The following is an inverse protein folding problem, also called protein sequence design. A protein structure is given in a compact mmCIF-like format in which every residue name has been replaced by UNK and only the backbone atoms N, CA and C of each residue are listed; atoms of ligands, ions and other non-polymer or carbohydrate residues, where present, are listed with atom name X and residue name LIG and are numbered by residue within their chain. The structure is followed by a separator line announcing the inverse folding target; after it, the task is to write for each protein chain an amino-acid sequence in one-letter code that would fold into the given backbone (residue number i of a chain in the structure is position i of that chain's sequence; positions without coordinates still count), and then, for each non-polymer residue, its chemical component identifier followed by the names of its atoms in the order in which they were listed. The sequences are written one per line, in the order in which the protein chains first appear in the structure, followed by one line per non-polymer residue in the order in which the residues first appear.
data_IF_308868436361
#
_entry.id   IF_308868436361
#
_cell.length_a   1.000
_cell.length_b   1.000
_cell.length_c   1.000
_cell.angle_alpha   90.00
_cell.angle_beta   90.00
_cell.angle_gamma   90.00
#
_symmetry.space_group_name_H-M   'P 1'
#
loop_
_entity.id
_entity.type
_entity.pdbx_description
1 polymer ?
#
# COMPACT_ATOMS: atom_id res chain seq x y z
N UNK A 1 37.48 31.02 -5.35
CA UNK A 1 37.84 29.96 -6.63
C UNK A 1 36.57 29.45 -6.61
N UNK A 2 35.15 29.75 -5.51
CA UNK A 2 34.41 28.49 -5.49
C UNK A 2 33.31 29.53 -6.82
N UNK A 3 33.27 30.75 -7.03
CA UNK A 3 32.24 31.77 -7.66
C UNK A 3 32.11 31.46 -9.60
N UNK A 4 33.73 30.66 -9.90
CA UNK A 4 33.56 30.11 -11.17
C UNK A 4 33.20 29.08 -11.52
N UNK A 5 32.74 27.86 -11.11
CA UNK A 5 32.30 26.46 -11.41
C UNK A 5 31.09 26.59 -11.50
N UNK A 6 30.08 27.41 -10.52
CA UNK A 6 28.48 27.35 -10.65
C UNK A 6 27.92 27.75 -11.90
N UNK A 7 28.39 28.73 -12.60
CA UNK A 7 27.58 29.22 -14.18
C UNK A 7 27.99 28.03 -15.31
N UNK A 8 29.06 27.24 -15.45
CA UNK A 8 29.00 26.50 -16.84
C UNK A 8 28.15 25.18 -16.09
N UNK A 9 28.21 24.37 -15.14
CA UNK A 9 27.49 23.42 -14.36
C UNK A 9 26.47 23.65 -14.18
N UNK A 10 25.46 24.68 -13.94
CA UNK A 10 24.56 24.66 -14.05
C UNK A 10 23.61 25.08 -15.45
N UNK A 11 24.58 25.76 -16.58
CA UNK A 11 23.84 25.29 -17.90
C UNK A 11 23.69 23.56 -18.37
N UNK A 12 25.08 23.28 -18.48
CA UNK A 12 25.10 21.83 -19.29
C UNK A 12 24.30 20.74 -18.00
N UNK A 13 24.55 21.23 -16.86
CA UNK A 13 23.49 20.05 -15.84
C UNK A 13 22.57 20.09 -16.04
N UNK A 14 21.79 21.44 -16.26
CA UNK A 14 20.51 21.65 -15.98
C UNK A 14 19.85 21.08 -17.92
N UNK A 15 20.77 21.26 -18.93
CA UNK A 15 20.23 21.20 -20.17
C UNK A 15 20.18 19.52 -20.53
N UNK A 16 21.25 18.82 -20.02
CA UNK A 16 21.14 17.56 -20.63
C UNK A 16 20.16 17.13 -19.59
N UNK A 17 19.76 17.75 -18.11
CA UNK A 17 18.65 16.96 -17.23
C UNK A 17 17.08 17.27 -17.90
N UNK A 18 17.18 18.11 -18.41
CA UNK A 18 15.67 18.44 -18.64
C UNK A 18 15.31 18.53 -19.78
N UNK A 19 16.94 18.39 -20.87
CA UNK A 19 16.00 17.17 -22.23
C UNK A 19 16.40 15.88 -22.33
N UNK A 20 17.32 15.08 -21.23
CA UNK A 20 17.11 13.91 -21.02
C UNK A 20 15.48 12.98 -20.28
N UNK A 21 15.09 14.44 -19.28
CA UNK A 21 14.42 13.88 -18.25
C UNK A 21 12.71 13.04 -18.90
N UNK A 22 12.71 13.80 -20.29
CA UNK A 22 11.77 13.11 -21.27
C UNK A 22 11.87 12.08 -22.27
N UNK A 23 13.43 11.64 -22.36
CA UNK A 23 13.53 10.48 -23.50
C UNK A 23 14.23 9.41 -22.61
N UNK A 24 14.33 9.66 -21.59
CA UNK A 24 15.34 8.44 -20.47
C UNK A 24 14.56 7.43 -20.08
N UNK A 25 13.19 7.19 -20.06
CA UNK A 25 12.07 6.42 -19.28
C UNK A 25 12.39 4.88 -19.85
N UNK A 26 12.56 5.03 -21.37
CA UNK A 26 13.00 3.82 -21.96
C UNK A 26 14.50 2.85 -21.95
N UNK A 27 15.27 3.48 -21.54
CA UNK A 27 16.32 2.45 -21.19
C UNK A 27 17.32 2.56 -19.94
N UNK A 28 16.57 2.02 -18.95
CA UNK A 28 17.58 1.14 -17.35
C UNK A 28 17.08 0.00 -17.30
N UNK A 29 19.02 -0.96 -17.51
CA UNK A 29 19.42 -1.96 -16.80
C UNK A 29 20.72 -1.69 -16.68
N UNK A 30 21.13 -2.03 -15.38
CA UNK A 30 22.14 -1.68 -14.43
C UNK A 30 22.56 -0.74 -14.14
N UNK A 31 23.63 -0.86 -12.41
CA UNK A 31 23.54 0.66 -11.85
C UNK A 31 24.85 1.46 -12.93
N UNK A 32 24.70 1.89 -13.40
CA UNK A 32 25.86 3.16 -14.35
C UNK A 32 26.43 3.97 -12.98
N UNK A 33 27.94 3.51 -12.85
CA UNK A 33 28.90 4.17 -12.42
C UNK A 33 28.45 5.70 -12.29
N UNK A 34 28.32 5.94 -13.38
CA UNK A 34 27.36 7.98 -14.14
C UNK A 34 26.64 8.08 -13.04
N UNK A 35 25.52 7.30 -12.60
CA UNK A 35 24.18 7.70 -12.35
C UNK A 35 24.73 7.91 -10.44
N UNK A 36 25.59 7.18 -9.85
CA UNK A 36 25.30 7.21 -8.78
C UNK A 36 26.76 8.04 -8.53
N UNK A 37 27.47 9.01 -9.09
CA UNK A 37 28.44 9.88 -9.13
C UNK A 37 27.71 11.65 -9.42
N UNK A 38 26.48 11.09 -10.53
CA UNK A 38 25.13 12.08 -10.49
C UNK A 38 24.64 12.83 -8.94
N UNK A 39 24.24 11.19 -8.43
CA UNK A 39 23.53 11.57 -7.59
C UNK A 39 24.00 12.15 -6.47
N UNK A 40 25.19 11.49 -6.25
CA UNK A 40 26.22 12.57 -4.99
C UNK A 40 26.59 13.94 -5.23
N UNK A 41 26.31 14.49 -6.40
CA UNK A 41 26.57 15.93 -6.81
C UNK A 41 25.42 16.24 -6.47
N UNK A 42 24.59 16.10 -7.01
CA UNK A 42 22.96 16.50 -6.19
C UNK A 42 22.65 16.33 -5.19
N UNK A 43 23.11 15.73 -4.32
CA UNK A 43 22.93 15.46 -2.79
C UNK A 43 24.02 16.58 -2.20
N UNK A 44 25.33 17.01 -2.88
CA UNK A 44 25.76 17.87 -2.10
C UNK A 44 25.12 19.14 -2.52
N UNK A 45 24.94 19.64 -3.64
CA UNK A 45 24.38 20.94 -4.08
C UNK A 45 22.75 21.11 -3.33
N UNK A 46 22.21 19.78 -2.95
CA UNK A 46 20.82 20.23 -2.30
C UNK A 46 21.05 21.09 -0.54
N UNK A 47 22.49 20.15 0.15
CA UNK A 47 23.12 20.73 1.47
C UNK A 47 23.71 21.64 1.57
N UNK A 48 24.25 22.42 0.19
CA UNK A 48 24.95 23.74 0.74
C UNK A 48 23.94 24.70 0.27
N UNK A 49 24.47 25.86 1.69
CA UNK A 49 23.71 26.51 2.10
C UNK A 49 23.92 27.76 1.15
N UNK A 50 24.70 27.94 -0.20
CA UNK A 50 25.02 29.26 -0.96
C UNK A 50 24.04 29.13 -2.28
N UNK A 51 23.32 27.22 -2.35
CA UNK A 51 22.29 26.94 -3.32
C UNK A 51 21.09 27.43 -3.50
N UNK A 52 21.05 28.51 -4.55
CA UNK A 52 19.45 29.00 -4.87
C UNK A 52 18.36 27.97 -4.35
N UNK A 53 17.50 28.37 -3.53
CA UNK A 53 16.07 27.27 -3.33
C UNK A 53 15.28 26.89 -4.77
N UNK A 54 15.40 27.61 -5.57
CA UNK A 54 15.67 26.86 -6.94
C UNK A 54 16.18 25.46 -7.72
N UNK A 55 17.34 25.95 -7.42
CA UNK A 55 18.45 24.72 -7.72
C UNK A 55 17.99 23.62 -6.47
N UNK A 56 18.06 23.51 -5.64
CA UNK A 56 17.94 22.89 -4.18
C UNK A 56 16.49 22.03 -4.86
N UNK A 57 15.97 22.77 -5.63
CA UNK A 57 14.12 22.13 -5.68
C UNK A 57 14.28 21.02 -6.75
N UNK A 58 15.31 21.43 -7.80
CA UNK A 58 15.47 21.14 -9.36
C UNK A 58 16.90 19.62 -8.72
N UNK A 59 17.26 20.26 -7.60
CA UNK A 59 18.17 18.59 -6.99
C UNK A 59 17.40 17.41 -6.58
N UNK A 60 16.45 18.05 -5.76
CA UNK A 60 15.21 17.33 -5.09
C UNK A 60 14.27 16.44 -5.62
N UNK A 61 14.19 17.46 -6.94
CA UNK A 61 13.24 16.70 -8.32
C UNK A 61 13.70 15.27 -8.90
N UNK A 62 15.34 15.77 -9.27
CA UNK A 62 16.18 14.63 -10.28
C UNK A 62 16.78 13.54 -9.33
N UNK A 63 16.65 13.78 -8.37
CA UNK A 63 17.13 12.54 -7.13
C UNK A 63 15.62 11.67 -6.89
N UNK A 64 14.69 11.86 -6.68
CA UNK A 64 13.37 11.58 -7.11
C UNK A 64 13.40 10.91 -8.16
N UNK A 65 13.52 11.32 -9.46
CA UNK A 65 13.44 10.87 -10.72
C UNK A 65 14.20 9.20 -10.58
N UNK A 66 15.67 9.50 -9.93
CA UNK A 66 17.01 8.42 -9.77
C UNK A 66 16.02 7.46 -9.35
N UNK A 67 15.85 7.90 -8.14
CA UNK A 67 14.88 6.67 -7.04
C UNK A 67 13.82 5.90 -7.64
N UNK A 68 13.35 6.39 -8.91
CA UNK A 68 11.94 6.03 -9.67
C UNK A 68 12.80 4.62 -10.43
N UNK A 69 13.71 4.71 -10.37
CA UNK A 69 14.20 3.87 -11.60
C UNK A 69 14.66 2.27 -11.15
N UNK A 70 15.59 1.64 -10.41
CA UNK A 70 15.72 0.52 -9.72
C UNK A 70 15.88 0.14 -8.43
N UNK A 71 15.67 -0.35 -7.74
CA UNK A 71 15.95 -0.87 -6.59
C UNK A 71 17.87 -0.41 -6.35
N UNK A 72 18.60 -0.86 -6.80
CA UNK A 72 19.66 -0.43 -6.84
C UNK A 72 19.77 1.08 -7.17
N UNK A 73 19.15 1.82 -7.94
CA UNK A 73 19.20 2.84 -7.31
C UNK A 73 19.02 3.85 -6.09
N UNK A 74 17.98 3.35 -5.50
CA UNK A 74 17.23 3.33 -4.26
C UNK A 74 18.43 3.11 -3.36
N UNK A 75 19.22 1.69 -3.54
CA UNK A 75 20.20 1.48 -2.47
C UNK A 75 21.36 2.36 -2.60
N UNK A 76 21.95 3.14 -3.61
CA UNK A 76 23.23 3.84 -3.79
C UNK A 76 22.88 5.16 -3.43
N UNK A 77 21.64 5.55 -3.45
CA UNK A 77 21.08 6.82 -2.90
C UNK A 77 20.88 7.05 -0.98
N UNK A 78 20.40 5.81 -0.82
CA UNK A 78 20.74 5.20 0.72
C UNK A 78 22.19 5.26 1.09
N UNK A 79 23.01 4.49 0.31
CA UNK A 79 24.54 4.51 1.05
C UNK A 79 25.15 5.83 1.10
N UNK A 80 24.60 6.73 0.21
CA UNK A 80 25.02 8.41 0.17
C UNK A 80 23.82 9.42 0.97
N UNK A 81 22.99 8.69 2.10
CA UNK A 81 22.85 9.53 3.22
C UNK A 81 21.55 10.42 2.35
N UNK A 82 20.84 10.21 1.48
CA UNK A 82 19.84 10.91 0.79
C UNK A 82 18.21 11.39 2.19
N UNK A 83 18.34 10.42 3.29
CA UNK A 83 16.74 10.57 3.56
C UNK A 83 17.39 12.00 4.58
N UNK A 84 18.34 11.79 5.81
CA UNK A 84 18.80 12.88 6.10
C UNK A 84 18.50 14.58 5.72
N UNK A 85 19.57 14.19 4.03
CA UNK A 85 19.67 15.31 3.93
C UNK A 85 18.05 15.75 2.80
N UNK A 86 16.98 14.88 2.27
CA UNK A 86 15.76 15.42 2.44
C UNK A 86 14.84 16.11 3.41
N UNK A 87 15.22 15.21 4.88
CA UNK A 87 14.46 15.71 6.05
C UNK A 87 14.90 17.09 6.24
N UNK A 88 15.79 16.91 6.50
CA UNK A 88 16.79 18.85 6.53
C UNK A 88 16.14 19.60 5.72
N UNK A 89 16.30 19.47 4.23
CA UNK A 89 15.17 20.07 3.40
C UNK A 89 13.67 20.46 3.71
N UNK A 90 12.87 19.60 4.35
CA UNK A 90 11.90 20.19 5.05
C UNK A 90 11.50 20.97 5.82
N UNK A 91 12.92 21.58 6.34
CA UNK A 91 13.44 22.83 7.05
C UNK A 91 12.91 24.04 6.53
N UNK A 92 13.13 24.11 5.13
CA UNK A 92 13.22 25.37 4.20
C UNK A 92 11.61 25.50 4.23
N UNK A 93 11.34 27.34 4.44
CA UNK A 93 10.09 27.72 4.31
C UNK A 93 9.38 27.71 2.83
N UNK A 94 10.40 27.43 1.98
CA UNK A 94 9.86 27.13 0.24
C UNK A 94 8.81 26.06 -0.10
N UNK A 95 8.00 26.33 0.45
CA UNK A 95 6.48 24.90 -0.57
C UNK A 95 6.89 24.44 -1.82
N UNK A 96 7.83 24.77 -2.56
CA UNK A 96 7.68 23.87 -3.73
C UNK A 96 8.84 22.70 -3.49
N UNK A 97 10.25 23.58 -2.71
CA UNK A 97 11.10 22.69 -2.24
C UNK A 97 10.51 21.65 -1.49
N UNK A 98 10.08 21.59 -0.03
CA UNK A 98 9.43 21.16 0.69
C UNK A 98 8.56 20.29 -0.40
N UNK A 99 7.61 20.06 -1.14
CA UNK A 99 7.01 19.31 -2.37
C UNK A 99 7.60 18.67 -2.96
N UNK A 100 8.86 19.44 -3.46
CA UNK A 100 10.47 18.21 -3.68
C UNK A 100 10.92 17.08 -2.94
N UNK A 101 11.19 17.80 -2.04
CA UNK A 101 11.72 16.74 -0.75
C UNK A 101 10.47 15.62 -0.23
N UNK A 102 9.46 16.10 -0.29
CA UNK A 102 8.18 14.58 0.50
C UNK A 102 8.22 14.22 -0.60
N UNK A 103 7.99 14.62 -2.35
CA UNK A 103 7.84 13.62 -3.20
C UNK A 103 9.24 12.73 -3.67
N UNK A 104 9.92 13.06 -3.27
CA UNK A 104 11.75 11.87 -2.94
C UNK A 104 11.81 11.00 -1.73
N UNK A 105 11.40 11.69 -0.69
CA UNK A 105 11.05 10.92 0.57
C UNK A 105 9.94 9.76 0.15
N UNK A 106 9.03 10.27 -0.54
CA UNK A 106 7.59 9.03 -0.72
C UNK A 106 8.48 7.93 -1.38
N UNK A 107 8.74 8.84 -2.71
CA UNK A 107 9.34 7.80 -3.83
C UNK A 107 10.63 6.09 -3.02
N UNK A 108 11.46 7.17 -2.31
CA UNK A 108 12.44 6.07 -1.34
C UNK A 108 12.09 5.52 -0.33
N UNK A 109 10.62 6.02 0.61
CA UNK A 109 9.89 5.02 1.31
C UNK A 109 8.90 4.12 0.79
N UNK A 110 8.49 3.93 -0.32
CA UNK A 110 7.51 3.20 -1.10
C UNK A 110 8.24 1.78 -1.28
N UNK A 111 9.90 2.30 -1.78
CA UNK A 111 10.78 0.59 -1.91
C UNK A 111 11.10 -0.41 -1.29
N UNK A 112 10.93 -1.44 -1.26
CA UNK A 112 10.58 -2.26 -0.67
C UNK A 112 12.31 -2.92 -0.49
N UNK A 113 13.19 -1.62 -0.61
CA UNK A 113 15.19 -2.28 -0.17
C UNK A 113 14.98 -1.22 0.82
N UNK A 114 14.13 0.35 1.32
CA UNK A 114 14.60 1.08 2.01
C UNK A 114 14.08 0.53 3.74
N UNK A 115 14.70 0.66 4.81
CA UNK A 115 14.12 0.02 5.56
C UNK A 115 12.89 1.15 6.48
N UNK A 116 11.80 0.85 6.66
CA UNK A 116 10.95 1.26 7.50
C UNK A 116 11.38 1.96 8.68
N UNK A 117 12.11 1.74 10.09
CA UNK A 117 12.75 2.26 10.62
C UNK A 117 13.38 3.39 10.80
N UNK A 118 13.91 3.45 9.57
CA UNK A 118 14.57 4.84 9.16
C UNK A 118 13.97 6.16 9.23
N UNK A 119 12.61 5.99 9.26
CA UNK A 119 10.97 6.89 9.47
C UNK A 119 11.45 7.73 10.74
N UNK A 120 11.45 6.51 11.63
CA UNK A 120 11.02 6.36 13.47
C UNK A 120 12.22 6.98 14.04
N UNK A 121 13.84 6.79 13.56
CA UNK A 121 15.26 6.81 14.06
C UNK A 121 15.07 8.42 14.46
N UNK A 122 14.43 9.10 13.79
CA UNK A 122 14.25 10.56 14.90
C UNK A 122 13.42 10.99 15.54
N UNK A 123 12.33 10.98 16.93
CA UNK A 123 11.62 11.62 17.15
C UNK A 123 10.93 12.82 16.56
N UNK A 124 11.19 13.51 16.06
CA UNK A 124 11.72 14.94 15.82
C UNK A 124 10.78 15.03 14.32
N UNK A 125 10.79 13.92 13.07
CA UNK A 125 10.44 13.57 11.76
C UNK A 125 9.05 13.35 11.90
N UNK A 126 8.00 12.71 12.85
CA UNK A 126 7.29 12.62 12.85
C UNK A 126 6.22 13.43 13.40
N UNK A 127 6.47 14.34 14.48
CA UNK A 127 5.88 15.52 14.41
C UNK A 127 6.21 16.75 13.33
N UNK A 128 7.19 16.79 12.54
CA UNK A 128 7.34 17.57 11.59
C UNK A 128 6.73 17.55 10.37
N UNK A 129 6.48 16.41 10.10
CA UNK A 129 5.56 15.35 9.15
C UNK A 129 4.07 16.63 9.13
N UNK A 130 3.24 15.68 10.81
CA UNK A 130 2.52 16.42 10.87
C UNK A 130 2.26 17.68 10.71
N UNK A 131 2.65 18.54 11.28
CA UNK A 131 2.97 20.36 11.10
C UNK A 131 3.39 20.65 9.46
N UNK A 132 3.49 19.36 8.56
CA UNK A 132 3.44 20.06 7.46
C UNK A 132 2.26 19.22 6.68
N UNK A 133 1.20 18.55 7.12
CA UNK A 133 0.21 18.13 6.34
C UNK A 133 -0.79 18.94 5.93
N UNK A 134 -1.07 20.00 6.20
CA UNK A 134 -2.10 21.15 6.03
C UNK A 134 -1.29 21.85 5.13
N UNK A 135 -0.46 22.01 4.80
CA UNK A 135 0.34 22.70 4.33
C UNK A 135 -0.11 22.96 2.59
N UNK A 136 -0.47 21.57 1.80
CA UNK A 136 -0.91 22.03 0.63
C UNK A 136 -1.39 20.17 0.38
N UNK A 137 -2.20 20.22 -0.82
CA UNK A 137 -2.77 18.52 -1.34
C UNK A 137 -1.39 17.64 -1.67
N UNK A 138 -0.47 18.45 -1.94
CA UNK A 138 0.59 17.33 -2.13
C UNK A 138 1.83 16.94 -1.02
N UNK A 139 1.11 17.93 -0.19
CA UNK A 139 2.06 17.48 1.45
C UNK A 139 1.20 16.50 2.33
N UNK A 140 -0.31 16.68 1.62
CA UNK A 140 -1.29 16.16 2.76
C UNK A 140 -0.83 14.07 1.67
N UNK A 141 -0.88 14.59 0.12
CA UNK A 141 -0.92 12.98 -0.21
C UNK A 141 0.25 12.43 0.19
N UNK A 142 1.93 13.12 -0.08
CA UNK A 142 3.22 12.57 -0.24
C UNK A 142 3.45 12.03 1.60
N UNK A 143 2.90 12.76 2.55
CA UNK A 143 3.17 12.48 3.69
C UNK A 143 1.71 11.20 4.21
N UNK A 144 1.04 11.20 3.69
CA UNK A 144 0.34 10.03 3.95
C UNK A 144 0.59 8.71 3.69
N UNK A 145 1.29 9.15 2.33
CA UNK A 145 1.77 7.60 1.36
C UNK A 145 2.87 7.10 2.07
N UNK A 146 3.75 8.04 2.71
CA UNK A 146 5.20 7.74 3.47
C UNK A 146 4.77 6.61 4.87
N UNK A 147 3.76 7.60 5.42
CA UNK A 147 2.90 6.91 6.50
C UNK A 147 2.37 5.27 6.36
N UNK A 148 1.94 5.54 5.21
CA UNK A 148 0.78 3.87 5.18
C UNK A 148 2.04 3.04 4.68
N UNK A 149 2.86 3.52 4.26
CA UNK A 149 4.27 2.17 3.79
C UNK A 149 5.00 2.18 4.66
N UNK A 150 5.64 2.86 5.70
CA UNK A 150 6.33 2.65 6.90
C UNK A 150 6.02 2.26 7.95
N UNK A 151 4.45 2.66 8.01
CA UNK A 151 3.98 2.06 9.78
C UNK A 151 3.36 0.04 9.37
N UNK A 152 4.02 -0.49 10.14
CA UNK A 152 4.30 -1.90 9.63
C UNK A 152 3.88 -3.11 11.11
N UNK A 153 3.62 -2.07 11.95
CA UNK A 153 3.57 -2.53 13.63
C UNK A 153 3.09 -1.62 14.46
N UNK A 154 2.91 -2.59 15.79
CA UNK A 154 2.48 -1.39 16.75
C UNK A 154 3.11 -0.21 17.16
N UNK A 155 4.38 -0.75 17.11
CA UNK A 155 5.55 0.65 17.50
C UNK A 155 5.42 1.94 16.74
N UNK A 156 5.08 1.54 15.81
CA UNK A 156 4.90 2.83 14.39
C UNK A 156 3.80 3.21 14.96
N UNK A 157 2.71 2.51 14.62
CA UNK A 157 1.20 2.83 14.94
C UNK A 157 0.88 3.61 15.94
N UNK A 158 1.86 3.21 17.31
CA UNK A 158 1.69 4.08 18.73
C UNK A 158 2.42 5.20 18.51
N UNK A 159 3.94 5.47 17.54
CA UNK A 159 4.24 6.44 17.41
C UNK A 159 3.54 7.47 16.78
N UNK A 160 2.83 6.94 15.72
CA UNK A 160 1.78 7.82 14.73
C UNK A 160 0.75 8.63 15.61
N UNK A 161 0.13 7.81 16.40
CA UNK A 161 -1.00 7.96 17.26
C UNK A 161 -0.66 8.81 18.43
N UNK A 162 0.21 9.01 18.81
CA UNK A 162 0.73 10.10 20.13
C UNK A 162 0.91 11.03 19.36
N UNK A 163 1.47 11.00 17.97
CA UNK A 163 1.68 12.39 17.29
C UNK A 163 0.25 13.02 16.80
N UNK A 164 -0.73 12.43 17.01
CA UNK A 164 -2.08 12.70 16.78
C UNK A 164 -2.50 12.40 15.08
N UNK A 165 -1.84 11.59 14.61
CA UNK A 165 -1.86 10.91 13.00
C UNK A 165 -3.87 10.97 13.21
N UNK A 166 -4.55 10.11 13.92
CA UNK A 166 -5.66 10.03 13.89
C UNK A 166 -6.54 11.06 13.51
N UNK A 167 -5.98 12.65 14.55
CA UNK A 167 -7.06 13.68 13.87
C UNK A 167 -6.79 14.56 12.90
N UNK A 168 -5.13 14.46 12.57
CA UNK A 168 -4.38 15.12 11.45
C UNK A 168 -4.76 14.70 10.46
N UNK A 169 -5.32 13.29 10.08
CA UNK A 169 -5.65 12.50 8.87
C UNK A 169 -7.01 12.14 8.95
N UNK A 170 -7.82 12.64 9.71
CA UNK A 170 -9.42 12.49 9.35
C UNK A 170 -10.12 13.09 8.39
N UNK A 171 -9.99 14.19 8.69
CA UNK A 171 -10.55 15.05 7.67
C UNK A 171 -10.30 15.34 6.09
N UNK A 172 -8.86 14.06 5.83
CA UNK A 172 -8.53 14.07 4.75
C UNK A 172 -9.12 13.00 3.79
N UNK A 173 -10.28 12.41 4.33
CA UNK A 173 -11.02 11.45 4.18
C UNK A 173 -12.27 11.73 3.17
N UNK A 174 -12.82 13.02 3.47
CA UNK A 174 -13.83 14.11 2.98
C UNK A 174 -13.13 14.94 1.58
N UNK A 175 -11.69 14.47 1.40
CA UNK A 175 -10.83 15.71 0.67
C UNK A 175 -11.74 15.54 -0.80
N UNK A 176 -12.09 16.29 -1.38
CA UNK A 176 -12.10 16.61 -2.81
C UNK A 176 -10.91 16.02 -4.06
N UNK A 177 -9.77 15.69 -3.74
CA UNK A 177 -8.92 14.98 -4.53
C UNK A 177 -8.97 13.44 -3.10
N UNK A 178 -8.90 12.70 -4.93
CA UNK A 178 -9.51 11.11 -4.81
C UNK A 178 -7.85 10.89 -4.29
N UNK A 179 -6.72 11.50 -4.87
CA UNK A 179 -5.59 10.85 -4.45
C UNK A 179 -5.38 10.75 -2.92
N UNK A 180 -5.34 12.20 -2.38
CA UNK A 180 -5.24 12.74 -0.58
C UNK A 180 -6.24 12.02 -0.35
N UNK A 181 -7.27 11.68 -0.66
CA UNK A 181 -8.60 10.88 0.17
C UNK A 181 -7.56 9.37 0.33
N UNK A 182 -7.28 8.68 -0.97
CA UNK A 182 -6.85 7.07 -1.04
C UNK A 182 -5.74 6.78 0.03
N UNK A 183 -5.08 7.76 -0.29
CA UNK A 183 -3.74 8.24 1.12
C UNK A 183 -4.04 7.57 2.43
N UNK A 184 -5.00 8.77 2.58
CA UNK A 184 -5.70 8.85 3.50
C UNK A 184 -6.13 7.57 4.72
N UNK A 185 -7.10 6.95 3.47
CA UNK A 185 -7.76 5.89 3.67
C UNK A 185 -6.55 4.40 3.86
N UNK A 186 -5.51 4.45 3.10
CA UNK A 186 -4.63 3.73 3.31
C UNK A 186 -3.35 3.81 4.31
N UNK A 187 -3.73 5.03 5.06
CA UNK A 187 -3.18 5.27 6.56
C UNK A 187 -3.84 5.00 7.82
N UNK A 188 -5.07 5.12 7.86
CA UNK A 188 -5.97 4.23 8.43
C UNK A 188 -6.09 2.79 8.75
N UNK A 189 -5.67 2.37 7.48
CA UNK A 189 -5.89 0.60 6.95
C UNK A 189 -4.73 0.18 7.92
N UNK A 190 -3.57 1.13 7.75
CA UNK A 190 -2.21 0.36 8.84
C UNK A 190 -2.20 0.67 10.11
N UNK A 191 -2.89 1.96 10.66
CA UNK A 191 -3.18 2.17 11.87
C UNK A 191 -4.16 1.24 12.30
N UNK A 192 -5.15 0.52 11.99
CA UNK A 192 -6.24 -0.19 12.46
C UNK A 192 -5.51 -1.49 12.83
N UNK A 193 -4.84 -2.17 11.29
CA UNK A 193 -4.24 -3.68 11.52
C UNK A 193 -3.75 -3.99 13.01
N UNK A 194 -4.67 -4.88 13.72
CA UNK A 194 -3.89 -5.71 14.53
C UNK A 194 -4.13 -4.53 16.13
N UNK A 195 -4.35 -3.94 16.02
CA UNK A 195 -4.09 -2.30 17.36
C UNK A 195 -5.38 -2.48 17.61
N UNK A 196 -6.25 -2.88 18.79
CA UNK A 196 -7.08 -2.22 19.29
C UNK A 196 -7.38 -1.35 19.93
N UNK A 197 -6.39 -0.70 20.76
CA UNK A 197 -6.48 0.73 21.35
C UNK A 197 -6.33 1.66 20.26
N UNK A 198 -6.00 1.81 19.32
CA UNK A 198 -6.41 3.09 17.68
C UNK A 198 -7.39 2.22 17.45
N UNK A 199 -7.97 1.10 17.36
CA UNK A 199 -8.82 1.06 16.72
C UNK A 199 -10.21 1.17 17.43
N UNK A 200 -10.13 1.04 18.97
CA UNK A 200 -11.33 1.60 19.42
C UNK A 200 -11.47 3.36 19.55
N UNK A 201 -10.22 4.12 19.11
CA UNK A 201 -10.32 5.21 18.93
C UNK A 201 -11.07 5.93 17.72
N UNK A 202 -10.60 5.05 17.03
CA UNK A 202 -11.32 5.05 15.42
C UNK A 202 -12.72 4.89 14.87
N UNK A 203 -13.64 4.20 16.27
CA UNK A 203 -14.80 4.17 15.87
C UNK A 203 -15.42 5.59 16.14
N UNK A 204 -14.93 5.74 17.19
CA UNK A 204 -15.11 7.63 17.89
C UNK A 204 -15.12 8.74 16.73
N UNK A 205 -13.86 8.55 16.37
CA UNK A 205 -13.84 10.03 15.09
C UNK A 205 -15.07 10.35 14.49
N UNK A 206 -15.04 11.42 14.59
CA UNK A 206 -16.37 11.95 14.02
C UNK A 206 -14.99 12.95 13.00
N UNK A 207 -15.82 12.81 11.25
CA UNK A 207 -15.51 13.94 10.57
C UNK A 207 -16.96 14.48 9.89
N UNK A 208 -17.14 15.56 10.15
CA UNK A 208 -18.26 16.34 9.54
C UNK A 208 -19.40 16.12 9.85
N UNK A 209 -19.89 15.44 11.13
CA UNK A 209 -20.49 15.34 11.86
C UNK A 209 -20.94 13.34 11.99
N UNK A 210 -19.72 12.90 11.30
CA UNK A 210 -20.11 11.25 10.52
C UNK A 210 -19.07 10.29 11.36
N UNK A 211 -19.66 9.56 12.06
CA UNK A 211 -18.50 8.62 12.61
C UNK A 211 -17.16 7.96 11.42
N UNK A 212 -16.45 7.53 11.58
CA UNK A 212 -15.34 7.02 10.62
C UNK A 212 -15.91 5.65 10.02
N UNK A 213 -16.66 4.87 10.78
CA UNK A 213 -17.23 3.34 10.38
C UNK A 213 -18.24 4.02 9.01
N UNK A 214 -19.25 4.94 9.13
CA UNK A 214 -19.80 5.62 8.37
C UNK A 214 -19.30 5.65 6.82
N UNK A 215 -18.33 6.79 7.26
CA UNK A 215 -17.36 6.88 5.99
C UNK A 215 -16.88 5.65 5.28
N UNK A 216 -16.00 5.17 5.87
CA UNK A 216 -15.97 3.66 5.64
C UNK A 216 -16.74 2.84 4.50
N UNK A 217 -18.18 2.98 5.08
CA UNK A 217 -19.30 1.95 4.28
C UNK A 217 -19.40 2.56 3.40
N UNK A 218 -19.70 4.43 3.19
CA UNK A 218 -20.20 5.08 1.95
C UNK A 218 -18.83 4.86 0.86
N UNK A 219 -17.84 4.78 0.90
CA UNK A 219 -16.28 3.94 0.55
C UNK A 219 -16.63 2.96 -0.35
N UNK A 220 -17.70 1.51 0.52
CA UNK A 220 -17.50 0.39 -0.05
C UNK A 220 -18.75 0.67 -1.42
N UNK A 221 -19.67 1.48 -1.60
CA UNK A 221 -20.63 1.69 -2.66
C UNK A 221 -19.98 1.30 -4.08
N UNK A 222 -20.74 0.48 -4.61
CA UNK A 222 -20.09 0.00 -5.99
C UNK A 222 -20.02 1.14 -7.00
N UNK A 223 -20.17 2.51 -6.87
CA UNK A 223 -19.88 3.38 -7.97
C UNK A 223 -18.80 3.90 -7.28
N UNK A 224 -17.83 3.61 -6.20
CA UNK A 224 -16.55 3.91 -6.38
C UNK A 224 -15.74 2.84 -6.58
N UNK A 225 -14.31 3.14 -7.06
CA UNK A 225 -12.89 2.83 -7.39
C UNK A 225 -12.37 1.62 -6.39
N UNK A 226 -12.54 0.54 -7.20
CA UNK A 226 -12.20 -0.96 -6.40
C UNK A 226 -11.04 -0.82 -5.23
N UNK A 227 -10.07 -0.19 -5.50
CA UNK A 227 -9.37 0.22 -4.40
C UNK A 227 -9.73 0.76 -3.47
N UNK A 228 -10.74 1.64 -3.54
CA UNK A 228 -11.08 2.65 -2.69
C UNK A 228 -12.17 1.31 -1.76
N UNK A 229 -13.10 0.33 -2.39
CA UNK A 229 -13.77 -0.07 -1.87
C UNK A 229 -12.95 -1.71 -1.06
N UNK A 230 -12.02 -2.12 -1.85
CA UNK A 230 -10.89 -2.94 -0.79
C UNK A 230 -10.63 -2.44 0.28
N UNK A 231 -9.80 -0.90 0.49
CA UNK A 231 -8.98 -0.25 1.27
C UNK A 231 -9.76 -0.03 2.33
N UNK A 232 -11.42 0.43 1.96
CA UNK A 232 -12.19 0.75 3.01
C UNK A 232 -12.83 -0.73 4.22
N UNK A 233 -12.93 -1.54 2.81
CA UNK A 233 -13.18 -3.12 3.80
C UNK A 233 -12.19 -3.35 4.25
N UNK A 234 -11.37 -3.16 4.34
CA UNK A 234 -9.74 -3.88 5.18
C UNK A 234 -9.58 -2.80 6.77
N UNK A 235 -9.86 -1.51 6.26
CA UNK A 235 -10.13 -0.58 7.55
C UNK A 235 -11.53 -1.33 8.65
N UNK A 236 -12.99 -1.30 8.04
CA UNK A 236 -13.51 -2.24 8.64
C UNK A 236 -13.43 -2.86 9.32
N UNK A 237 -12.64 -4.30 8.67
CA UNK A 237 -11.99 -5.49 8.83
C UNK A 237 -11.11 -5.82 10.03
N UNK A 238 -10.34 -4.63 10.01
CA UNK A 238 -9.41 -4.56 11.17
C UNK A 238 -9.71 -4.07 12.01
N UNK A 239 -10.49 -2.90 12.20
CA UNK A 239 -11.65 -2.52 13.69
C UNK A 239 -12.24 -3.53 13.79
N UNK A 240 -13.11 -4.94 13.62
CA UNK A 240 -13.73 -5.67 13.63
C UNK A 240 -12.87 -6.74 14.30
N UNK A 241 -11.56 -7.40 13.70
CA UNK A 241 -10.75 -8.18 14.39
C UNK A 241 -10.33 -7.33 15.62
N UNK A 242 -9.94 -6.15 15.62
CA UNK A 242 -9.45 -5.37 17.02
C UNK A 242 -10.12 -5.36 17.92
N UNK A 243 -11.50 -5.67 18.09
CA UNK A 243 -12.60 -5.97 18.50
C UNK A 243 -13.64 -4.71 19.13
N UNK A 244 -13.22 -3.41 17.80
CA UNK A 244 -13.76 -2.14 18.02
C UNK A 244 -14.77 -2.05 17.35
N UNK A 245 -15.67 -2.99 16.31
CA UNK A 245 -16.76 -3.02 15.98
C UNK A 245 -17.21 -4.52 16.19
N UNK A 246 -18.56 -4.94 16.53
CA UNK A 246 -18.69 -6.07 16.80
C UNK A 246 -19.08 -7.15 15.31
N UNK A 247 -18.63 -8.17 15.19
CA UNK A 247 -18.98 -9.08 14.11
C UNK A 247 -20.72 -8.91 13.57
N UNK A 248 -21.19 -8.87 14.37
CA UNK A 248 -23.07 -8.62 13.86
C UNK A 248 -23.11 -7.59 13.50
N UNK A 249 -22.57 -6.30 13.54
CA UNK A 249 -22.72 -4.99 12.94
C UNK A 249 -23.11 -5.03 12.07
N UNK A 250 -24.19 -4.27 11.49
CA UNK A 250 -24.67 -4.51 9.75
C UNK A 250 -23.52 -3.49 8.71
N UNK A 251 -22.80 -2.80 9.26
CA UNK A 251 -21.36 -2.35 8.50
C UNK A 251 -20.72 -3.55 8.57
N UNK A 252 -20.46 -4.39 9.08
CA UNK A 252 -20.06 -5.62 8.44
C UNK A 252 -20.49 -7.04 7.56
N UNK A 253 -21.99 -7.40 8.35
CA UNK A 253 -22.55 -8.19 7.93
C UNK A 253 -22.82 -7.82 6.59
N UNK A 254 -23.57 -6.69 6.29
CA UNK A 254 -24.76 -5.87 5.33
C UNK A 254 -23.79 -5.04 4.21
N UNK A 255 -22.17 -4.90 4.93
CA UNK A 255 -21.46 -3.67 3.80
C UNK A 255 -20.02 -4.77 3.45
N UNK A 256 -19.27 -4.66 4.55
CA UNK A 256 -17.89 -5.40 4.09
C UNK A 256 -17.95 -6.61 3.68
N UNK A 257 -18.56 -7.78 4.06
CA UNK A 257 -18.62 -8.89 4.31
C UNK A 257 -18.92 -9.33 2.63
N UNK A 258 -20.47 -8.62 2.22
CA UNK A 258 -20.83 -8.97 1.03
C UNK A 258 -19.26 -8.33 -0.19
N UNK A 259 -18.89 -7.33 0.45
CA UNK A 259 -17.93 -6.56 -0.50
C UNK A 259 -17.03 -7.23 -0.80
N UNK A 260 -16.19 -7.56 -0.24
CA UNK A 260 -15.19 -8.99 0.06
C UNK A 260 -15.43 -10.17 -0.94
N UNK A 261 -16.83 -10.78 -0.58
CA UNK A 261 -17.25 -11.90 -1.57
C UNK A 261 -17.36 -11.55 -3.30
N UNK A 262 -17.70 -10.36 -3.45
CA UNK A 262 -17.37 -9.39 -4.95
C UNK A 262 -16.04 -9.58 -5.43
N UNK A 263 -15.54 -8.86 -4.62
CA UNK A 263 -14.33 -8.67 -4.77
C UNK A 263 -13.10 -10.26 -5.47
N UNK A 264 -14.17 -11.23 -4.88
CA UNK A 264 -13.22 -12.78 -5.15
C UNK A 264 -14.03 -13.28 -6.54
N UNK A 265 -14.71 -12.32 -7.47
CA UNK A 265 -15.54 -12.44 -8.52
C UNK A 265 -14.13 -12.32 -9.82
N UNK A 266 -14.79 -13.06 -10.52
CA UNK A 266 -13.80 -13.29 -12.04
C UNK A 266 -13.69 -12.31 -12.85
N UNK A 267 -14.88 -10.98 -12.47
CA UNK A 267 -15.08 -9.81 -13.15
C UNK A 267 -13.97 -8.67 -12.87
N UNK A 268 -12.87 -9.22 -11.41
CA UNK A 268 -11.94 -8.34 -10.85
C UNK A 268 -10.72 -8.56 -11.70
N UNK A 269 -9.62 -7.78 -11.22
CA UNK A 269 -8.00 -8.11 -11.54
C UNK A 269 -7.66 -9.36 -10.78
N UNK A 270 -6.74 -9.87 -10.75
CA UNK A 270 -6.18 -11.58 -10.27
C UNK A 270 -5.63 -10.23 -8.34
N UNK A 271 -5.10 -9.17 -8.57
CA UNK A 271 -4.52 -8.97 -7.32
C UNK A 271 -5.78 -8.48 -6.10
N UNK A 272 -6.52 -7.71 -6.92
CA UNK A 272 -8.15 -7.76 -6.16
C UNK A 272 -9.17 -8.37 -5.88
N UNK A 273 -8.51 -10.01 -6.82
CA UNK A 273 -8.91 -11.10 -5.95
C UNK A 273 -8.40 -11.54 -4.60
N UNK A 274 -6.73 -11.66 -5.32
CA UNK A 274 -6.04 -12.00 -4.17
C UNK A 274 -6.30 -11.30 -2.72
N UNK A 275 -6.53 -10.14 -2.63
CA UNK A 275 -6.78 -8.92 -1.67
C UNK A 275 -7.81 -9.18 -1.20
N UNK A 276 -8.91 -9.29 -1.94
CA UNK A 276 -10.32 -9.27 -1.51
C UNK A 276 -10.37 -10.56 -0.83
N UNK A 277 -10.08 -11.72 -1.55
CA UNK A 277 -9.90 -13.53 -0.55
C UNK A 277 -9.09 -13.07 0.96
N UNK A 278 -7.85 -12.40 0.71
CA UNK A 278 -7.39 -12.32 2.01
C UNK A 278 -7.74 -11.78 2.96
N UNK A 279 -8.51 -10.69 2.53
CA UNK A 279 -9.52 -9.81 3.69
C UNK A 279 -10.70 -10.29 4.08
N UNK A 280 -11.48 -11.12 3.27
CA UNK A 280 -11.99 -11.89 3.73
C UNK A 280 -11.61 -12.93 4.82
N UNK A 281 -11.03 -13.89 4.74
CA UNK A 281 -10.16 -14.42 5.22
C UNK A 281 -10.04 -14.67 6.74
N UNK A 282 -9.53 -13.28 6.57
CA UNK A 282 -8.80 -12.77 7.67
C UNK A 282 -10.07 -12.25 8.95
N UNK A 283 -11.03 -11.80 7.88
CA UNK A 283 -12.42 -11.08 8.68
C UNK A 283 -13.43 -12.20 9.59
N UNK A 284 -13.62 -13.55 8.43
CA UNK A 284 -14.55 -14.42 8.84
C UNK A 284 -14.17 -15.60 9.91
N UNK A 285 -12.48 -15.28 10.01
CA UNK A 285 -11.26 -16.75 11.11
C UNK A 285 -12.20 -16.98 11.68
N UNK A 286 -12.26 -15.64 12.56
CA UNK A 286 -12.62 -15.91 14.37
C UNK A 286 -14.14 -16.01 14.21
N UNK A 287 -14.94 -15.74 13.64
CA UNK A 287 -16.52 -15.79 14.18
C UNK A 287 -17.14 -16.40 12.78
N UNK A 288 -18.40 -17.84 13.63
CA UNK A 288 -18.77 -18.80 13.52
C UNK A 288 -19.96 -18.66 12.21
N UNK A 289 -20.50 -17.53 12.75
CA UNK A 289 -21.64 -16.49 12.00
C UNK A 289 -21.37 -16.20 10.40
N UNK A 290 -20.16 -15.27 10.82
CA UNK A 290 -19.48 -14.78 9.74
C UNK A 290 -19.08 -15.79 8.95
N UNK A 291 -18.54 -16.96 8.87
CA UNK A 291 -18.25 -18.25 7.95
C UNK A 291 -19.81 -18.96 7.37
N UNK A 292 -20.55 -18.74 8.34
CA UNK A 292 -21.83 -19.46 7.67
C UNK A 292 -22.29 -18.47 6.83
N UNK A 293 -22.24 -16.82 7.07
CA UNK A 293 -22.66 -15.84 5.88
C UNK A 293 -22.05 -16.48 4.69
N UNK A 294 -21.03 -16.17 4.71
CA UNK A 294 -19.71 -16.14 4.12
C UNK A 294 -19.99 -18.03 3.00
N UNK A 295 -20.31 -18.77 3.45
CA UNK A 295 -20.44 -20.12 2.82
C UNK A 295 -21.51 -20.20 2.11
N UNK A 296 -23.00 -19.34 2.83
CA UNK A 296 -24.04 -19.53 1.99
C UNK A 296 -24.10 -18.58 0.86
N UNK A 297 -23.35 -17.63 0.77
CA UNK A 297 -23.16 -16.73 -0.12
C UNK A 297 -23.00 -17.21 -1.76
N UNK A 298 -23.85 -16.85 -2.34
CA UNK A 298 -23.95 -17.48 -3.72
C UNK A 298 -22.58 -17.42 -4.41
N UNK A 299 -22.29 -18.32 -5.05
CA UNK A 299 -20.91 -18.40 -5.60
C UNK A 299 -19.50 -18.30 -5.25
N UNK A 300 -19.52 -17.59 -3.92
CA UNK A 300 -17.98 -18.13 -3.28
C UNK A 300 -17.14 -19.21 -3.62
N UNK A 301 -17.73 -20.44 -3.02
CA UNK A 301 -16.94 -21.63 -3.14
C UNK A 301 -16.98 -22.21 -4.43
N UNK A 302 -17.34 -21.66 -5.94
CA UNK A 302 -17.48 -21.42 -7.31
C UNK A 302 -15.68 -20.40 -7.54
N UNK A 303 -16.36 -19.58 -6.69
CA UNK A 303 -15.38 -18.68 -7.39
C UNK A 303 -13.88 -18.69 -6.66
N UNK A 304 -13.37 -19.18 -5.63
CA UNK A 304 -12.35 -19.61 -5.16
C UNK A 304 -12.13 -21.15 -6.20
N UNK A 305 -13.04 -22.00 -6.48
CA UNK A 305 -12.30 -23.11 -7.50
C UNK A 305 -11.81 -22.97 -8.21
N UNK A 306 -12.00 -21.52 -9.32
CA UNK A 306 -11.62 -21.16 -10.37
C UNK A 306 -10.36 -20.55 -10.18
N UNK A 307 -9.77 -20.08 -8.93
CA UNK A 307 -8.73 -19.37 -8.76
C UNK A 307 -7.46 -20.94 -8.78
N UNK A 308 -7.71 -22.07 -8.61
CA UNK A 308 -6.99 -23.29 -8.62
C UNK A 308 -6.81 -23.24 -10.40
N UNK A 309 -7.87 -23.25 -11.31
CA UNK A 309 -7.91 -23.70 -12.56
C UNK A 309 -6.62 -22.36 -13.40
N UNK A 310 -6.00 -21.11 -12.65
CA UNK A 310 -5.13 -20.15 -13.66
C UNK A 310 -3.69 -20.70 -13.22
N UNK A 311 -2.90 -20.60 -14.32
CA UNK A 311 -3.23 -20.05 -15.69
C UNK A 311 -4.02 -21.08 -16.47
N UNK A 312 -4.80 -20.83 -17.28
CA UNK A 312 -6.05 -21.48 -17.80
C UNK A 312 -4.51 -22.17 -19.23
N UNK A 313 -4.68 -23.38 -19.47
CA UNK A 313 -3.60 -24.40 -20.08
C UNK A 313 -3.50 -23.79 -21.31
N UNK A 314 -4.53 -23.09 -22.08
CA UNK A 314 -4.37 -22.29 -23.40
C UNK A 314 -3.67 -21.07 -23.52
N UNK A 315 -3.41 -20.44 -22.10
CA UNK A 315 -1.88 -19.21 -22.14
C UNK A 315 -0.51 -19.54 -22.33
N UNK A 316 0.05 -20.81 -22.45
CA UNK A 316 0.91 -21.35 -22.51
C UNK A 316 0.91 -21.79 -24.17
N UNK A 317 2.17 -21.06 -25.16
CA UNK A 317 3.53 -20.62 -25.15
C UNK A 317 3.87 -19.75 -25.97
N UNK A 318 4.38 -18.56 -25.74
CA UNK A 318 4.87 -17.74 -26.72
C UNK A 318 6.37 -16.86 -25.71
N UNK A 319 5.94 -16.19 -24.69
CA UNK A 319 7.10 -15.43 -23.86
C UNK A 319 7.59 -15.63 -22.45
N UNK A 320 8.49 -16.16 -22.46
CA UNK A 320 8.61 -16.62 -21.12
C UNK A 320 8.98 -15.36 -20.04
N UNK A 321 8.82 -14.47 -20.07
CA UNK A 321 8.70 -13.32 -19.20
C UNK A 321 7.31 -13.41 -18.61
N UNK A 322 6.23 -13.48 -19.52
CA UNK A 322 5.14 -13.42 -18.74
C UNK A 322 4.50 -14.56 -18.25
N UNK A 323 5.23 -16.10 -18.86
CA UNK A 323 5.04 -17.21 -18.00
C UNK A 323 5.11 -17.22 -16.50
N UNK A 324 6.56 -16.37 -16.32
CA UNK A 324 7.07 -16.18 -14.73
C UNK A 324 6.00 -15.42 -14.30
N UNK A 325 5.56 -14.36 -15.09
CA UNK A 325 4.51 -13.27 -14.18
C UNK A 325 3.34 -14.17 -13.76
N UNK A 326 2.46 -15.15 -14.77
CA UNK A 326 1.59 -15.84 -14.81
C UNK A 326 1.69 -17.20 -13.56
N UNK A 327 2.81 -17.26 -13.54
CA UNK A 327 3.05 -18.35 -12.45
C UNK A 327 2.62 -17.64 -10.96
N UNK A 328 3.55 -16.63 -11.08
CA UNK A 328 3.31 -16.02 -9.64
C UNK A 328 2.12 -15.69 -9.08
N UNK A 329 1.08 -14.64 -10.17
CA UNK A 329 -0.62 -14.59 -9.63
C UNK A 329 -1.04 -16.33 -9.51
N UNK A 330 -0.78 -16.62 -10.09
CA UNK A 330 -1.16 -18.20 -10.10
C UNK A 330 -0.73 -18.62 -8.49
N UNK A 331 0.21 -18.41 -8.32
CA UNK A 331 0.59 -19.25 -6.80
C UNK A 331 -0.23 -18.06 -5.58
N UNK A 332 0.19 -16.79 -5.69
CA UNK A 332 -0.70 -16.13 -5.10
C UNK A 332 -2.31 -16.11 -4.92
N UNK A 333 -3.10 -16.42 -6.09
CA UNK A 333 -4.80 -16.74 -6.05
C UNK A 333 -4.62 -18.19 -5.11
N UNK A 334 -3.83 -19.12 -5.61
CA UNK A 334 -4.21 -20.32 -4.69
C UNK A 334 -3.92 -20.05 -3.21
N UNK A 335 -2.88 -19.64 -3.13
CA UNK A 335 -2.47 -19.20 -1.58
C UNK A 335 -3.75 -18.05 -0.89
N UNK A 336 -4.74 -17.35 -1.47
CA UNK A 336 -5.51 -16.61 -0.93
C UNK A 336 -6.80 -17.96 -0.99
N UNK A 337 -6.85 -18.63 -1.68
CA UNK A 337 -8.17 -19.64 -2.13
C UNK A 337 -7.90 -20.73 -0.88
N UNK A 338 -6.36 -20.73 -0.43
CA UNK A 338 -6.70 -21.62 0.16
C UNK A 338 -6.78 -21.27 2.08
N UNK A 339 -6.36 -19.99 2.31
CA UNK A 339 -6.27 -19.55 3.54
C UNK A 339 -7.99 -18.81 3.38
N UNK A 340 -8.70 -17.99 2.43
CA UNK A 340 -10.08 -18.31 2.41
C UNK A 340 -11.17 -19.64 3.27
N UNK A 341 -10.40 -20.65 2.04
CA UNK A 341 -11.23 -22.14 2.78
C UNK A 341 -10.91 -22.94 3.73
N UNK A 342 -9.82 -22.57 4.56
CA UNK A 342 -8.94 -22.63 5.63
C UNK A 342 -10.45 -22.30 6.63
N UNK A 343 -10.47 -20.83 6.45
CA UNK A 343 -11.46 -20.12 7.25
C UNK A 343 -12.65 -20.21 7.41
N UNK A 344 -13.24 -20.56 5.90
CA UNK A 344 -14.40 -21.25 6.34
C UNK A 344 -14.55 -21.80 6.79
N UNK A 345 -13.65 -22.64 6.79
CA UNK A 345 -13.79 -24.16 6.95
C UNK A 345 -13.30 -24.78 8.93
N UNK A 346 -12.69 -23.11 9.67
CA UNK A 346 -12.50 -23.34 10.26
C UNK A 346 -13.35 -23.76 12.00
N UNK A 347 -13.85 -23.06 11.85
CA UNK A 347 -15.25 -23.71 13.38
C UNK A 347 -16.40 -24.51 12.97
N UNK A 348 -16.76 -24.57 11.66
CA UNK A 348 -17.79 -25.33 11.20
C UNK A 348 -17.73 -26.43 10.20
N UNK A 349 -17.99 -27.81 11.08
CA UNK A 349 -18.27 -29.06 10.31
C UNK A 349 -19.08 -29.14 9.29
N UNK A 350 -20.24 -28.58 8.61
CA UNK A 350 -21.03 -28.80 7.91
C UNK A 350 -20.18 -27.86 6.53
N UNK A 351 -19.94 -26.71 6.72
CA UNK A 351 -19.20 -26.05 5.90
C UNK A 351 -17.45 -26.89 5.56
N UNK A 352 -17.31 -27.17 6.44
CA UNK A 352 -16.17 -28.60 6.06
C UNK A 352 -16.47 -29.50 5.04
N UNK A 353 -18.12 -29.99 5.49
CA UNK A 353 -18.26 -31.08 4.11
C UNK A 353 -18.61 -29.98 3.28
N UNK A 354 -19.47 -29.40 3.01
CA UNK A 354 -19.69 -28.44 1.81
C UNK A 354 -18.13 -28.24 0.35
N UNK A 355 -16.83 -27.53 1.50
CA UNK A 355 -15.69 -27.34 1.05
C UNK A 355 -15.40 -28.18 0.50
N UNK A 356 -15.38 -29.53 0.80
CA UNK A 356 -14.76 -30.88 0.84
C UNK A 356 -15.77 -31.97 -0.49
N UNK A 357 -16.78 -31.67 -0.29
CA UNK A 357 -17.89 -32.52 -1.28
C UNK A 357 -18.13 -31.97 -2.39
N UNK A 358 -18.29 -30.38 -2.49
CA UNK A 358 -18.78 -29.39 -3.42
C UNK A 358 -18.18 -29.39 -5.16
N UNK A 359 -18.69 -28.86 -5.91
CA UNK A 359 -17.94 -28.80 -6.96
C UNK A 359 -16.73 -27.81 -7.06
N UNK A 360 -16.14 -26.83 -5.95
CA UNK A 360 -14.81 -26.69 -5.93
C UNK A 360 -13.86 -26.46 -4.88
N UNK A 361 -13.58 -28.00 -5.12
CA UNK A 361 -12.76 -29.14 -4.15
C UNK A 361 -11.60 -28.48 -4.94
N UNK A 362 -10.39 -27.92 -3.68
CA UNK A 362 -9.19 -27.57 -3.73
C UNK A 362 -8.14 -29.13 -4.51
N UNK A 363 -7.27 -28.89 -5.08
CA UNK A 363 -7.02 -30.05 -5.76
C UNK A 363 -5.83 -31.22 -4.62
N UNK A 364 -5.39 -30.36 -3.93
CA UNK A 364 -4.83 -31.10 -2.99
C UNK A 364 -5.46 -32.08 -1.81
N UNK A 365 -6.93 -32.26 -1.68
CA UNK A 365 -7.66 -33.00 -1.37
C UNK A 365 -8.03 -34.29 -2.25
N UNK A 366 -7.90 -33.79 -3.09
CA UNK A 366 -7.94 -34.71 -4.70
C UNK A 366 -7.53 -36.30 -4.25
N UNK A 367 -6.09 -35.85 -3.66
CA UNK A 367 -4.15 -36.73 -3.98
C UNK A 367 -4.57 -37.75 -2.56
N UNK A 368 -5.57 -37.71 -1.75
CA UNK A 368 -5.38 -38.18 -0.49
C UNK A 368 -7.10 -39.67 -0.63
N UNK A 369 -7.44 -39.45 -1.57
CA UNK A 369 -8.29 -40.45 -2.36
C UNK A 369 -8.00 -41.54 -3.24
N UNK A 370 -7.12 -40.97 -3.80
CA UNK A 370 -6.36 -41.85 -4.91
C UNK A 370 -5.69 -43.06 -4.07
N UNK A 371 -5.18 -42.92 -2.95
CA UNK A 371 -4.82 -44.16 -2.37
C UNK A 371 -5.01 -45.37 -1.34
N UNK A 372 -6.53 -45.20 -1.24
CA UNK A 372 -7.66 -45.98 -0.62
C UNK A 372 -8.22 -47.05 -1.77
N UNK A 373 -7.76 -47.67 -2.56
CA UNK A 373 -9.01 -48.66 -3.14
C UNK A 373 -8.12 -49.29 -4.10
N UNK A 374 -7.29 -50.26 -3.58
CA UNK A 374 -6.78 -51.29 -3.86
C UNK A 374 -6.30 -52.68 -2.80
N UNK A 375 -7.13 -53.71 -1.98
CA UNK A 375 -6.96 -54.66 -2.21
C UNK A 375 -8.52 -55.11 -2.13
#
# INVERSE_FOLDING_TARGET
MACLLETPIRMSVLSEVTASSRHYVDRLFDPDPQKVLQGVILLYLLQQETSSTELKTECAVVLGSLAMGTENNVKSLLDCHIIPALLQGLLSPDLKFIEACLRCLRTIFTSPVTPEELLYTDATVIPHLMALLSRSRYTQEYICQIFSHCCKGPDHQTILFNHGAVQNIAHLLTSLSYKVRMQALKCFSVLAFENPQVSMTLVNVLVDGELLPQIFVKMLQRDKPIEMQLTSAKCLTYMCRAGAIRTDDNCIVLKTLPCLVRMCSKERLLEERVEGAETLAYLIEPDVELQRIASITDHLIAMLADYFKYPSSVSAITDIKRLDHDLKHAHELRQAAFKLYASLGANDEDIRKKVSLGEGRPPVLTASRQGVTST
#
